data_IF_215753315123
#
_entry.id   IF_215753315123
#
_cell.length_a   1.000
_cell.length_b   1.000
_cell.length_c   1.000
_cell.angle_alpha   90.00
_cell.angle_beta   90.00
_cell.angle_gamma   90.00
#
_symmetry.space_group_name_H-M   'P 1'
#
loop_
_entity.id
_entity.type
_entity.pdbx_description
1 polymer ?
#
# COMPACT_ATOMS: atom_id res chain seq x y z
N UNK A 1 -30.36 11.07 -38.62
CA UNK A 1 -28.84 10.99 -38.34
C UNK A 1 -28.00 11.23 -37.83
N UNK A 2 -27.52 11.48 -36.80
CA UNK A 2 -27.19 12.30 -35.55
C UNK A 2 -25.44 12.56 -36.05
N UNK A 3 -25.26 13.38 -35.96
CA UNK A 3 -23.83 13.93 -35.99
C UNK A 3 -22.75 13.72 -35.13
N UNK A 4 -21.96 12.42 -34.59
CA UNK A 4 -21.15 12.24 -34.03
C UNK A 4 -20.14 13.24 -33.98
N UNK A 5 -19.94 13.98 -33.25
CA UNK A 5 -18.19 14.91 -33.53
C UNK A 5 -17.77 14.49 -32.88
N UNK A 6 -16.77 13.46 -33.32
CA UNK A 6 -15.44 13.18 -32.82
C UNK A 6 -14.17 14.69 -32.49
N UNK A 7 -14.44 14.78 -31.48
CA UNK A 7 -12.95 15.43 -30.86
C UNK A 7 -11.76 15.03 -30.86
N UNK A 8 -11.21 15.06 -32.28
CA UNK A 8 -9.75 14.73 -32.07
C UNK A 8 -8.84 15.67 -31.20
N UNK A 9 -8.47 14.57 -30.11
CA UNK A 9 -7.96 15.64 -28.98
C UNK A 9 -6.31 15.92 -29.46
N UNK A 10 -5.75 16.74 -29.41
CA UNK A 10 -4.59 17.74 -30.27
C UNK A 10 -3.63 16.38 -29.93
N UNK A 11 -2.74 16.31 -30.74
CA UNK A 11 -1.04 15.71 -29.97
C UNK A 11 -0.37 15.97 -29.22
N UNK A 12 -0.40 17.37 -28.30
CA UNK A 12 0.17 17.83 -27.34
C UNK A 12 -0.59 17.03 -25.89
N UNK A 13 -2.23 17.13 -26.06
CA UNK A 13 -2.85 16.28 -24.88
C UNK A 13 -2.23 15.06 -25.15
N UNK A 14 -1.59 13.90 -25.86
CA UNK A 14 -1.86 13.01 -25.94
C UNK A 14 -0.12 12.50 -25.41
N UNK A 15 0.93 13.65 -25.89
CA UNK A 15 2.46 13.51 -24.70
C UNK A 15 1.93 13.99 -23.39
N UNK A 16 1.19 14.17 -23.44
CA UNK A 16 1.04 14.93 -21.64
C UNK A 16 0.40 13.55 -20.99
N UNK A 17 -0.12 12.65 -21.73
CA UNK A 17 -1.05 11.51 -20.98
C UNK A 17 -0.35 10.56 -20.85
N UNK A 18 0.69 10.61 -22.00
CA UNK A 18 1.94 9.44 -21.42
C UNK A 18 2.88 9.61 -21.00
N UNK A 19 3.46 10.96 -20.43
CA UNK A 19 4.09 11.25 -19.45
C UNK A 19 3.45 11.34 -18.44
N UNK A 20 2.33 11.75 -17.94
CA UNK A 20 1.37 11.03 -16.78
C UNK A 20 1.70 9.82 -16.12
N UNK A 21 1.45 8.68 -17.53
CA UNK A 21 1.18 7.52 -17.54
C UNK A 21 3.02 6.24 -17.17
N UNK A 22 3.61 7.21 -17.68
CA UNK A 22 5.29 6.88 -17.58
C UNK A 22 5.63 7.54 -16.09
N UNK A 23 5.11 8.23 -15.29
CA UNK A 23 5.33 8.64 -13.72
C UNK A 23 5.03 7.55 -13.21
N UNK A 24 3.53 7.39 -13.44
CA UNK A 24 2.59 6.39 -12.43
C UNK A 24 3.21 4.81 -12.68
N UNK A 25 3.91 4.69 -13.85
CA UNK A 25 4.34 3.71 -13.80
C UNK A 25 5.57 3.51 -13.13
N UNK A 26 6.85 4.29 -13.35
CA UNK A 26 7.77 4.29 -12.29
C UNK A 26 7.32 4.64 -10.80
N UNK A 27 6.60 5.57 -10.84
CA UNK A 27 6.26 5.74 -9.10
C UNK A 27 6.19 4.26 -8.39
N UNK A 28 5.20 3.54 -9.10
CA UNK A 28 4.30 2.56 -9.17
C UNK A 28 5.04 1.29 -8.43
N UNK A 29 6.79 1.10 -9.56
CA UNK A 29 7.47 0.33 -9.37
C UNK A 29 8.69 0.52 -7.88
N UNK A 30 8.71 1.82 -7.67
CA UNK A 30 9.40 1.90 -6.43
C UNK A 30 8.31 1.67 -5.08
N UNK A 31 6.92 1.99 -5.32
CA UNK A 31 6.13 1.60 -4.41
C UNK A 31 6.12 0.11 -3.98
N UNK A 32 5.75 -0.61 -4.84
CA UNK A 32 6.20 -1.82 -5.20
C UNK A 32 7.39 -3.18 -4.34
N UNK A 33 8.78 -2.43 -4.70
CA UNK A 33 9.98 -2.81 -4.05
C UNK A 33 9.70 -2.03 -2.61
N UNK A 34 9.04 -1.03 -2.13
CA UNK A 34 9.22 -0.50 -0.72
C UNK A 34 8.49 -1.94 -0.21
N UNK A 35 7.05 -1.41 -0.70
CA UNK A 35 6.14 -2.81 -0.23
C UNK A 35 6.72 -4.37 0.08
N UNK A 36 7.63 -4.66 -1.08
CA UNK A 36 8.44 -5.88 -0.43
C UNK A 36 9.25 -5.70 0.63
N UNK A 37 9.91 -5.03 0.55
CA UNK A 37 10.84 -4.43 1.87
C UNK A 37 10.66 -4.26 3.33
N UNK A 38 8.99 -3.75 2.85
CA UNK A 38 8.26 -3.95 4.26
C UNK A 38 7.99 -5.72 4.46
N UNK A 39 7.44 -6.14 3.85
CA UNK A 39 7.36 -7.41 3.70
C UNK A 39 8.25 -8.53 4.64
N UNK A 40 9.03 -8.03 3.95
CA UNK A 40 10.84 -8.86 4.75
C UNK A 40 10.71 -8.52 5.72
N UNK A 41 10.82 -7.17 6.17
CA UNK A 41 11.11 -6.13 7.51
C UNK A 41 10.18 -7.42 8.26
N UNK A 42 8.63 -7.38 8.10
CA UNK A 42 7.68 -7.51 9.36
C UNK A 42 8.11 -9.02 8.76
N UNK A 43 8.72 -10.33 8.21
CA UNK A 43 8.81 -11.72 8.28
C UNK A 43 10.25 -11.88 9.27
N UNK A 44 11.31 -10.88 9.33
CA UNK A 44 12.37 -11.10 10.27
C UNK A 44 11.49 -10.87 11.23
N UNK A 45 10.75 -9.51 11.94
CA UNK A 45 10.84 -9.20 13.30
C UNK A 45 9.68 -10.21 13.62
N UNK A 46 8.71 -11.01 12.85
CA UNK A 46 8.21 -12.63 13.51
C UNK A 46 8.95 -13.66 13.82
N UNK A 47 10.03 -13.64 12.69
CA UNK A 47 10.89 -14.80 13.27
C UNK A 47 12.36 -14.68 14.37
N UNK A 48 12.65 -13.11 14.30
CA UNK A 48 13.17 -12.88 15.96
C UNK A 48 12.56 -13.14 16.77
N UNK A 49 10.79 -12.76 17.10
CA UNK A 49 10.20 -12.51 18.24
C UNK A 49 10.34 -14.24 19.11
N UNK A 50 10.03 -14.97 18.96
CA UNK A 50 10.22 -16.70 19.46
C UNK A 50 11.49 -16.51 20.21
N UNK A 51 13.00 -15.78 19.10
CA UNK A 51 14.40 -16.05 20.21
C UNK A 51 14.01 -15.13 21.00
N UNK A 52 13.95 -13.81 21.27
CA UNK A 52 13.45 -12.53 22.11
C UNK A 52 12.95 -13.43 23.35
N UNK A 53 12.06 -13.91 23.12
CA UNK A 53 10.51 -14.71 23.77
C UNK A 53 11.91 -15.68 24.69
N UNK A 54 12.26 -16.39 23.74
CA UNK A 54 13.47 -17.54 24.59
C UNK A 54 14.57 -17.08 25.79
N UNK A 55 14.96 -15.45 25.54
CA UNK A 55 16.02 -15.29 26.35
C UNK A 55 15.56 -14.33 27.48
N UNK A 56 13.87 -14.21 27.12
CA UNK A 56 13.06 -13.76 28.46
C UNK A 56 12.76 -15.09 29.16
N UNK A 57 12.46 -16.05 28.62
CA UNK A 57 11.92 -17.54 29.27
C UNK A 57 13.21 -18.15 29.96
N UNK A 58 14.37 -17.79 29.59
CA UNK A 58 15.52 -18.52 30.05
C UNK A 58 16.14 -17.69 31.80
N UNK A 59 15.51 -16.00 31.05
CA UNK A 59 15.90 -15.12 32.45
C UNK A 59 15.16 -15.30 33.56
N UNK A 60 13.83 -15.53 33.42
CA UNK A 60 12.56 -15.45 34.16
C UNK A 60 12.65 -17.23 35.25
N UNK A 61 13.57 -17.88 34.57
CA UNK A 61 14.04 -19.31 35.00
C UNK A 61 15.09 -19.58 36.02
N UNK A 62 15.87 -18.59 36.27
CA UNK A 62 17.33 -18.27 37.47
C UNK A 62 16.26 -17.86 38.70
N UNK A 63 16.56 -18.73 39.95
CA UNK A 63 15.90 -17.85 40.75
C UNK A 63 16.50 -16.57 41.41
N UNK A 64 17.55 -16.14 41.10
CA UNK A 64 17.75 -14.90 40.98
C UNK A 64 17.01 -13.58 40.44
N UNK A 65 16.46 -13.62 39.07
CA UNK A 65 16.05 -13.04 38.38
C UNK A 65 15.38 -12.08 39.30
N UNK A 66 16.11 -10.36 38.61
CA UNK A 66 14.97 -9.62 38.81
C UNK A 66 14.16 -9.01 38.52
N UNK A 67 12.91 -9.33 38.77
CA UNK A 67 11.18 -9.01 38.65
C UNK A 67 11.73 -7.70 37.68
N UNK A 68 12.21 -6.67 38.05
CA UNK A 68 11.89 -5.52 36.44
C UNK A 68 12.63 -5.32 35.62
N UNK A 69 13.92 -6.28 35.71
CA UNK A 69 14.65 -6.48 34.23
C UNK A 69 13.87 -7.71 33.41
N UNK A 70 12.87 -8.32 34.05
CA UNK A 70 12.62 -9.73 33.36
C UNK A 70 11.13 -8.49 32.47
N UNK A 71 10.66 -7.32 33.34
CA UNK A 71 9.48 -6.89 32.97
C UNK A 71 9.94 -6.19 31.69
N UNK A 72 11.13 -5.42 31.68
CA UNK A 72 11.95 -4.21 31.04
C UNK A 72 12.17 -5.42 29.40
N UNK A 73 12.69 -6.47 29.82
CA UNK A 73 12.85 -7.67 28.71
C UNK A 73 11.65 -7.69 27.94
N UNK A 74 10.60 -8.18 28.88
CA UNK A 74 9.20 -8.26 27.96
C UNK A 74 8.94 -7.30 27.21
N UNK A 75 8.96 -6.36 27.68
CA UNK A 75 8.54 -4.76 27.02
C UNK A 75 9.26 -4.82 25.86
N UNK A 76 10.11 -4.78 25.74
CA UNK A 76 11.57 -5.01 24.70
C UNK A 76 10.77 -5.16 23.49
N UNK A 77 10.45 -6.91 23.52
CA UNK A 77 10.27 -7.80 22.66
C UNK A 77 9.01 -8.00 22.27
N UNK A 78 8.23 -7.16 23.00
CA UNK A 78 7.00 -6.66 22.47
C UNK A 78 6.98 -5.35 21.81
N UNK A 79 7.94 -4.24 22.44
CA UNK A 79 7.76 -2.96 21.73
C UNK A 79 8.52 -3.52 20.10
N UNK A 80 9.42 -4.09 20.05
CA UNK A 80 10.23 -4.49 18.61
C UNK A 80 9.37 -5.25 17.53
N UNK A 81 8.42 -6.09 18.01
CA UNK A 81 7.79 -6.63 17.30
C UNK A 81 6.16 -5.65 17.13
N UNK A 82 5.88 -4.68 17.51
CA UNK A 82 5.02 -3.86 17.99
C UNK A 82 5.24 -2.93 16.30
N UNK A 83 6.76 -2.22 16.77
CA UNK A 83 7.61 -1.20 15.59
C UNK A 83 7.37 -2.25 14.39
N UNK A 84 8.00 -3.81 14.31
CA UNK A 84 8.05 -4.16 13.13
C UNK A 84 6.63 -4.91 12.19
N UNK A 85 5.75 -4.98 12.95
CA UNK A 85 4.71 -5.46 12.49
C UNK A 85 3.61 -4.79 12.95
N UNK A 86 3.44 -3.74 13.35
CA UNK A 86 2.00 -3.07 14.19
C UNK A 86 1.13 -3.71 14.81
N UNK A 87 1.42 -5.18 15.26
CA UNK A 87 0.69 -5.71 16.06
C UNK A 87 1.08 -5.82 17.61
N UNK A 88 -0.02 -5.31 18.78
CA UNK A 88 0.24 -5.76 19.92
C UNK A 88 -0.76 -6.47 20.70
N UNK A 89 0.47 -7.76 21.26
CA UNK A 89 0.32 -8.32 21.93
C UNK A 89 -0.38 -8.45 23.33
N UNK A 90 -1.56 -9.19 23.64
CA UNK A 90 -1.96 -9.17 25.10
C UNK A 90 -0.71 -9.18 26.28
N UNK A 91 -0.57 -8.65 27.37
CA UNK A 91 0.20 -9.17 28.54
C UNK A 91 -0.13 -10.45 28.63
N UNK A 92 1.48 -11.38 28.34
CA UNK A 92 1.41 -12.88 28.91
C UNK A 92 1.46 -13.58 27.83
N UNK A 93 0.75 -13.10 26.48
CA UNK A 93 0.96 -13.93 25.40
C UNK A 93 2.79 -13.88 25.21
N UNK A 94 2.76 -15.11 24.82
CA UNK A 94 4.75 -15.46 24.72
C UNK A 94 4.47 -15.76 22.84
N UNK A 95 3.37 -15.71 22.14
CA UNK A 95 3.04 -15.95 20.90
C UNK A 95 1.96 -15.58 19.77
N UNK A 96 2.31 -15.30 19.05
CA UNK A 96 1.58 -14.13 17.95
C UNK A 96 0.36 -15.83 17.73
N UNK A 97 -0.97 -15.09 17.66
CA UNK A 97 -2.12 -15.80 16.83
C UNK A 97 -1.91 -16.04 15.71
N UNK A 98 -2.55 -17.26 15.04
CA UNK A 98 -2.17 -17.59 13.65
C UNK A 98 -2.88 -16.29 12.67
N UNK A 99 -4.53 -15.95 13.20
CA UNK A 99 -4.67 -14.59 12.75
C UNK A 99 -4.44 -13.12 12.74
N UNK A 100 -3.54 -13.29 14.25
CA UNK A 100 -2.43 -12.08 14.01
C UNK A 100 -1.42 -11.66 13.11
N UNK A 101 -1.04 -13.25 12.79
CA UNK A 101 0.29 -13.09 11.37
C UNK A 101 -0.17 -13.34 10.39
N UNK A 102 -1.35 -13.83 9.87
CA UNK A 102 -2.34 -12.97 8.71
C UNK A 102 -2.46 -12.07 8.92
N UNK A 103 -3.05 -11.58 9.38
CA UNK A 103 -3.22 -9.42 9.66
C UNK A 103 -1.93 -8.88 9.17
N UNK A 104 -0.45 -9.18 9.99
CA UNK A 104 0.62 -8.49 9.95
C UNK A 104 1.06 -8.94 7.99
N UNK A 105 0.44 -9.98 7.23
CA UNK A 105 1.04 -10.14 6.02
C UNK A 105 -0.01 -9.64 5.45
N UNK A 106 -1.29 -9.45 4.98
CA UNK A 106 -2.58 -9.22 4.31
C UNK A 106 -1.47 -7.36 3.99
N UNK A 107 -1.19 -6.36 5.04
CA UNK A 107 -1.11 -5.11 5.08
C UNK A 107 -0.25 -4.81 4.03
N UNK A 108 0.72 -5.66 3.65
CA UNK A 108 1.75 -5.33 2.50
C UNK A 108 1.50 -6.22 1.67
N UNK A 109 0.62 -6.65 1.53
CA UNK A 109 0.07 -7.55 0.29
C UNK A 109 -0.50 -7.00 -0.54
N UNK A 110 -1.94 -6.34 0.59
CA UNK A 110 -2.51 -5.65 0.04
C UNK A 110 -2.06 -4.55 -0.64
N UNK A 111 -0.74 -3.96 -0.59
CA UNK A 111 -0.81 -2.58 -1.03
C UNK A 111 0.51 -2.63 -2.26
N UNK A 112 0.95 -4.35 -2.22
CA UNK A 112 1.57 -4.82 -3.37
C UNK A 112 0.89 -5.17 -4.63
N UNK A 113 -0.74 -5.12 -4.28
CA UNK A 113 -1.79 -5.10 -5.17
C UNK A 113 -2.32 -3.66 -5.53
N UNK A 114 -2.29 -3.29 -4.67
CA UNK A 114 -2.68 -1.86 -5.08
C UNK A 114 -1.67 -1.24 -6.19
N UNK A 115 -0.62 -1.29 -5.86
CA UNK A 115 0.67 -0.65 -6.74
C UNK A 115 0.41 -1.34 -8.12
N UNK A 116 0.01 -2.57 -7.78
CA UNK A 116 0.39 -3.45 -9.75
C UNK A 116 -0.80 -2.59 -10.21
N UNK A 117 -2.20 -2.90 -9.66
CA UNK A 117 -3.56 -2.14 -10.08
C UNK A 117 -2.81 -0.53 -10.56
N UNK A 118 -2.10 -0.15 -9.85
CA UNK A 118 -1.76 1.71 -10.35
C UNK A 118 -0.90 1.65 -11.65
N UNK A 119 0.15 0.27 -11.84
CA UNK A 119 1.11 0.21 -13.02
C UNK A 119 0.50 -0.31 -13.76
N UNK A 120 -0.06 -1.41 -14.10
CA UNK A 120 -1.34 -1.43 -15.06
C UNK A 120 -2.30 -0.46 -15.60
N UNK A 121 -2.42 0.42 -14.85
CA UNK A 121 -3.32 1.72 -14.99
C UNK A 121 -2.55 2.32 -15.71
N UNK A 122 -0.97 2.95 -15.32
CA UNK A 122 0.07 3.46 -16.06
C UNK A 122 0.43 2.84 -17.19
N UNK A 123 0.21 1.36 -17.52
CA UNK A 123 0.40 1.13 -18.92
C UNK A 123 -0.51 1.22 -20.15
N UNK A 124 -1.76 1.02 -19.32
CA UNK A 124 -2.80 1.69 -20.47
C UNK A 124 -2.90 3.00 -21.00
N UNK A 125 -2.77 3.63 -19.65
CA UNK A 125 -2.14 5.09 -20.23
C UNK A 125 -1.31 5.76 -20.63
N UNK A 126 -0.23 5.12 -21.05
CA UNK A 126 1.11 5.30 -21.71
C UNK A 126 0.95 4.55 -23.13
N UNK A 127 0.44 3.17 -23.29
CA UNK A 127 -0.47 2.98 -24.78
C UNK A 127 -1.55 3.29 -25.18
N UNK A 128 -2.61 4.08 -24.94
CA UNK A 128 -3.75 4.87 -24.90
C UNK A 128 -2.85 6.09 -26.23
N UNK A 129 -3.14 5.33 -27.48
CA UNK A 129 -3.30 6.24 -28.96
C UNK A 129 -3.58 6.93 -29.32
N UNK A 130 -5.06 6.86 -28.83
CA UNK A 130 -6.00 8.06 -28.75
C UNK A 130 -7.71 8.05 -27.86
N UNK A 131 -7.30 8.84 -27.05
CA UNK A 131 -8.75 9.16 -26.26
C UNK A 131 -9.70 10.02 -26.78
N UNK A 132 -10.71 9.25 -27.48
CA UNK A 132 -11.81 9.21 -28.02
C UNK A 132 -12.87 9.82 -26.56
N UNK A 133 -12.95 10.70 -25.82
CA UNK A 133 -13.90 11.22 -24.73
C UNK A 133 -15.38 11.33 -25.58
N UNK A 134 -16.28 10.11 -25.65
CA UNK A 134 -17.86 10.75 -25.62
C UNK A 134 -18.16 11.61 -24.80
N UNK A 135 -17.88 13.23 -24.93
CA UNK A 135 -18.65 14.02 -24.16
C UNK A 135 -20.06 13.97 -25.06
N UNK A 136 -21.19 13.22 -24.15
CA UNK A 136 -22.38 14.16 -24.63
C UNK A 136 -22.65 15.14 -23.46
N UNK A 137 -22.38 16.56 -24.47
CA UNK A 137 -22.72 17.40 -23.94
C UNK A 137 -23.84 17.44 -24.51
N UNK A 138 -24.60 17.65 -23.46
CA UNK A 138 -25.98 17.94 -22.72
C UNK A 138 -26.06 19.53 -23.54
N UNK A 139 -26.92 19.85 -24.57
CA UNK A 139 -27.17 20.77 -25.26
C UNK A 139 -27.50 21.95 -24.47
N UNK A 140 -26.81 22.80 -23.88
CA UNK A 140 -27.55 24.00 -23.57
C UNK A 140 -27.99 24.79 -24.01
N UNK A 141 -29.49 24.16 -24.54
CA UNK A 141 -30.72 24.72 -25.51
C UNK A 141 -30.78 26.13 -25.57
N UNK A 142 -30.36 26.82 -27.06
CA UNK A 142 -30.70 28.19 -27.44
C UNK A 142 -31.88 29.17 -26.34
N UNK A 143 -31.84 30.30 -26.12
CA UNK A 143 -32.68 31.42 -25.62
C UNK A 143 -32.08 32.54 -26.20
N UNK A 144 -33.06 32.48 -27.81
CA UNK A 144 -33.79 33.58 -28.42
C UNK A 144 -33.01 34.93 -28.53
N UNK A 145 -32.66 35.64 -29.46
CA UNK A 145 -32.65 36.01 -30.99
C UNK A 145 -33.05 37.70 -30.49
N UNK A 146 -32.05 38.56 -30.95
CA UNK A 146 -32.42 39.32 -31.76
C UNK A 146 -32.78 41.04 -30.72
N UNK A 147 -32.25 42.05 -30.78
CA UNK A 147 -32.67 43.36 -30.92
C UNK A 147 -31.76 43.85 -31.75
N UNK A 148 -31.73 44.72 -32.79
CA UNK A 148 -32.73 45.73 -33.42
C UNK A 148 -31.73 46.63 -33.25
#
# INVERSE_FOLDING_TARGET
MRKEKVFVVSEKSLQLVRLIGSFMIFGALILIFQQVAIMFDTWDGIKEYPKCMAGYRAYISDDNADPLVAQLKYNNCNDYLYKKTNVALAPGNTSLSGKQLFLVFIRPVVGIFFWAVVFFTGILLYNCRRLSFLVEESTHEKIKKGKK
#
